data_IF_287768565873
#
_entry.id   IF_287768565873
#
_cell.length_a   1.000
_cell.length_b   1.000
_cell.length_c   1.000
_cell.angle_alpha   90.00
_cell.angle_beta   90.00
_cell.angle_gamma   90.00
#
_symmetry.space_group_name_H-M   'P 1'
#
loop_
_entity.id
_entity.type
_entity.pdbx_description
1 polymer ?
#
# COMPACT_ATOMS: atom_id res chain seq x y z
N UNK A 1 -14.58 7.28 2.30
CA UNK A 1 -13.53 6.74 2.08
C UNK A 1 -13.15 5.95 2.85
N UNK A 2 -12.90 4.54 2.47
CA UNK A 2 -11.62 3.96 3.32
C UNK A 2 -10.29 3.80 3.43
N UNK A 3 -9.67 4.56 4.32
CA UNK A 3 -7.92 4.12 4.02
C UNK A 3 -7.43 3.15 4.25
N UNK A 4 -7.16 1.84 3.39
CA UNK A 4 -6.82 0.77 3.77
C UNK A 4 -5.02 0.87 3.86
N UNK A 5 -4.53 0.45 4.97
CA UNK A 5 -3.09 0.29 5.01
C UNK A 5 -2.60 -0.87 4.48
N UNK A 6 -2.99 -0.74 3.26
CA UNK A 6 -2.16 -2.04 2.74
C UNK A 6 -1.15 -1.66 1.60
N UNK A 7 0.39 -1.88 2.32
CA UNK A 7 1.12 -2.31 1.80
C UNK A 7 1.12 -2.94 1.34
N UNK A 8 0.42 -3.21 0.16
CA UNK A 8 1.03 -4.56 -0.74
C UNK A 8 1.25 -4.25 -2.18
N UNK A 9 2.30 -4.45 -2.48
CA UNK A 9 2.33 -4.14 -4.04
C UNK A 9 1.64 -5.48 -4.81
N UNK A 10 0.78 -5.24 -5.59
CA UNK A 10 -0.30 -6.19 -6.60
C UNK A 10 -1.26 -6.62 -5.88
N UNK A 11 -1.29 -7.04 -5.14
CA UNK A 11 -2.55 -7.70 -4.06
C UNK A 11 -3.33 -5.63 -3.82
N UNK A 12 -4.20 -5.49 -4.85
CA UNK A 12 -5.33 -5.08 -4.80
C UNK A 12 -6.11 -5.77 -4.21
N UNK A 13 -6.54 -6.29 -3.13
CA UNK A 13 -7.73 -6.85 -2.93
C UNK A 13 -8.59 -6.91 -4.20
N UNK A 14 -8.71 -8.14 -4.27
CA UNK A 14 -10.44 -8.37 -5.99
C UNK A 14 -11.19 -7.62 -5.56
N UNK A 15 -11.06 -6.21 -4.69
CA UNK A 15 -11.98 -5.49 -4.81
C UNK A 15 -12.26 -4.37 -5.95
N UNK A 16 -11.54 -4.65 -6.97
CA UNK A 16 -12.16 -3.95 -7.87
C UNK A 16 -12.57 -4.99 -8.94
N UNK A 17 -12.85 -6.36 -8.91
CA UNK A 17 -13.29 -7.48 -9.94
C UNK A 17 -14.65 -7.32 -9.25
N UNK A 18 -14.66 -7.00 -7.54
CA UNK A 18 -15.99 -7.63 -6.98
C UNK A 18 -16.50 -5.66 -7.05
N UNK A 19 -15.97 -5.07 -8.24
CA UNK A 19 -17.05 -4.10 -8.34
C UNK A 19 -17.09 -2.68 -7.60
N UNK A 20 -16.14 -2.98 -6.23
CA UNK A 20 -15.71 -1.54 -5.36
C UNK A 20 -15.10 -0.87 -6.21
N UNK A 21 -14.70 0.58 -5.93
CA UNK A 21 -14.41 1.73 -6.33
C UNK A 21 -13.21 1.75 -5.70
N UNK A 22 -12.12 1.62 -6.16
CA UNK A 22 -10.49 1.64 -5.69
C UNK A 22 -9.48 3.07 -6.09
N UNK A 23 -9.06 3.76 -5.82
CA UNK A 23 -8.17 4.86 -5.83
C UNK A 23 -6.80 4.24 -5.41
N UNK A 24 -6.30 3.82 -6.69
CA UNK A 24 -4.25 3.25 -6.47
C UNK A 24 -3.48 4.24 -6.64
N UNK A 25 -3.18 5.15 -5.89
CA UNK A 25 -1.82 6.02 -6.03
C UNK A 25 -0.87 5.55 -6.15
N UNK A 26 -0.28 4.40 -5.88
CA UNK A 26 0.88 3.58 -6.11
C UNK A 26 0.72 3.16 -7.36
N UNK A 27 -0.14 2.76 -8.28
CA UNK A 27 -0.22 2.87 -9.51
C UNK A 27 -0.41 3.78 -10.61
N UNK A 28 -0.96 5.00 -10.08
CA UNK A 28 -1.08 6.22 -10.38
C UNK A 28 0.15 6.97 -10.86
N UNK A 29 1.11 6.49 -9.80
CA UNK A 29 2.82 7.44 -9.42
C UNK A 29 3.13 6.34 -10.56
N UNK A 30 3.58 5.60 -10.66
CA UNK A 30 4.36 4.06 -11.37
C UNK A 30 5.35 4.13 -9.97
N UNK A 31 4.58 4.28 -8.98
CA UNK A 31 5.71 4.07 -7.71
C UNK A 31 5.72 3.54 -6.11
N UNK A 32 6.18 2.87 -5.73
CA UNK A 32 5.90 1.74 -4.87
C UNK A 32 6.14 2.28 -3.38
N UNK A 33 5.67 3.65 -2.92
CA UNK A 33 5.34 4.33 -1.80
C UNK A 33 6.59 4.31 -0.63
N UNK A 34 7.60 3.90 -1.03
CA UNK A 34 9.11 3.85 0.04
C UNK A 34 10.10 4.17 -0.84
N UNK A 35 10.88 4.27 -0.17
CA UNK A 35 12.40 4.64 -0.61
C UNK A 35 13.11 3.74 -1.37
N UNK A 36 12.83 2.51 -1.57
CA UNK A 36 13.18 1.18 -2.74
C UNK A 36 11.92 1.59 -3.60
N UNK A 37 10.73 2.31 -3.69
CA UNK A 37 9.53 1.98 -4.23
C UNK A 37 10.00 2.53 -5.92
N UNK A 38 11.00 2.87 -6.52
CA UNK A 38 11.35 3.15 -7.80
C UNK A 38 11.64 1.80 -8.47
N UNK A 39 10.30 1.72 -9.93
CA UNK A 39 9.83 0.43 -10.25
C UNK A 39 10.66 0.45 -11.46
N UNK A 40 11.87 -0.30 -11.33
CA UNK A 40 12.78 -0.69 -12.54
C UNK A 40 12.27 -0.26 -14.52
N UNK A 41 12.53 0.95 -15.10
CA UNK A 41 12.14 0.98 -16.27
C UNK A 41 10.90 1.49 -16.23
N UNK A 42 10.20 2.42 -15.27
CA UNK A 42 9.01 3.00 -15.15
C UNK A 42 8.98 4.03 -14.94
N UNK A 43 8.72 5.02 -15.65
CA UNK A 43 9.07 6.68 -14.71
C UNK A 43 7.81 6.94 -14.00
N UNK A 44 8.42 8.35 -13.35
CA UNK A 44 6.82 8.55 -12.85
C UNK A 44 6.44 9.48 -13.72
N UNK A 45 5.07 9.60 -13.56
CA UNK A 45 4.50 11.15 -14.10
C UNK A 45 4.95 11.58 -13.43
N UNK A 46 4.84 13.28 -14.43
CA UNK A 46 5.17 14.44 -13.59
C UNK A 46 3.94 14.85 -12.59
N UNK A 47 4.05 15.90 -11.73
CA UNK A 47 3.08 16.12 -10.59
C UNK A 47 1.72 16.52 -11.50
N UNK A 48 1.55 17.26 -12.71
CA UNK A 48 0.51 17.68 -13.27
C UNK A 48 -0.07 16.50 -13.65
N UNK A 49 0.35 15.72 -14.42
CA UNK A 49 0.02 14.46 -15.20
C UNK A 49 -0.37 13.62 -13.73
N UNK A 50 -0.18 13.31 -12.82
CA UNK A 50 -0.30 12.31 -11.80
C UNK A 50 -1.49 13.28 -11.07
N UNK A 51 -1.75 14.65 -10.80
CA UNK A 51 -3.06 15.28 -10.42
C UNK A 51 -4.36 15.27 -11.60
N UNK A 52 -3.91 15.07 -12.87
CA UNK A 52 -4.85 14.79 -13.54
C UNK A 52 -5.12 13.23 -13.99
N UNK A 53 -4.97 12.56 -13.58
CA UNK A 53 -5.08 10.95 -13.23
C UNK A 53 -5.50 11.15 -12.32
N UNK A 54 -5.56 10.96 -11.23
CA UNK A 54 -6.31 11.11 -9.59
C UNK A 54 -7.60 11.64 -10.01
N UNK A 55 -7.63 13.10 -10.52
CA UNK A 55 -8.87 13.52 -10.95
C UNK A 55 -9.85 12.79 -12.24
N UNK A 56 -9.25 12.59 -12.85
CA UNK A 56 -9.84 11.21 -13.94
C UNK A 56 -10.51 10.23 -13.05
N UNK A 57 -9.57 9.73 -12.45
CA UNK A 57 -10.27 8.34 -11.64
C UNK A 57 -11.53 9.15 -11.03
N UNK A 58 -11.28 9.74 -9.63
CA UNK A 58 -12.12 10.28 -8.82
C UNK A 58 -13.32 10.63 -9.23
N UNK A 59 -13.62 11.50 -11.01
CA UNK A 59 -14.45 12.05 -11.34
C UNK A 59 -15.83 10.91 -12.22
N UNK A 60 -15.11 9.56 -12.12
CA UNK A 60 -15.69 8.60 -12.55
C UNK A 60 -16.26 7.30 -11.15
N UNK A 61 -16.36 7.83 -10.03
CA UNK A 61 -16.69 7.28 -8.65
C UNK A 61 -18.18 7.60 -8.34
N UNK A 62 -19.18 6.68 -8.28
CA UNK A 62 -20.64 7.20 -7.62
C UNK A 62 -20.56 7.45 -6.99
N UNK A 63 -20.94 8.80 -6.13
CA UNK A 63 -20.03 9.71 -4.98
C UNK A 63 -21.09 8.73 -3.42
N UNK A 64 -22.16 7.96 -3.83
CA UNK A 64 -22.72 6.94 -2.85
C UNK A 64 -22.06 5.98 -2.67
N UNK A 65 -21.08 5.64 -3.09
CA UNK A 65 -20.66 4.61 -2.98
C UNK A 65 -18.91 4.49 -2.24
N UNK A 66 -18.57 3.85 -1.56
CA UNK A 66 -17.47 3.83 -0.69
C UNK A 66 -16.38 3.95 -1.87
N UNK A 67 -14.98 4.62 -1.47
CA UNK A 67 -14.02 4.23 -2.18
C UNK A 67 -12.47 3.57 -1.29
N UNK A 68 -12.27 2.58 -1.39
CA UNK A 68 -10.85 2.42 -1.05
C UNK A 68 -9.64 2.98 -1.41
N UNK A 69 -8.89 3.27 -0.92
CA UNK A 69 -7.53 4.00 -0.99
C UNK A 69 -6.60 3.34 -0.11
N UNK A 70 -5.23 3.89 -0.59
CA UNK A 70 -3.81 2.82 0.18
C UNK A 70 -3.34 4.16 1.17
N UNK A 71 -3.11 4.11 2.35
CA UNK A 71 -2.91 4.65 3.48
C UNK A 71 -1.29 5.26 2.90
N UNK A 72 -0.96 6.13 1.81
CA UNK A 72 -0.39 6.48 1.33
C UNK A 72 0.57 7.99 2.25
N UNK A 73 1.43 7.63 2.34
CA UNK A 73 2.02 9.31 2.94
C UNK A 73 2.26 10.73 1.75
N UNK A 74 2.75 11.78 2.35
CA UNK A 74 1.76 13.28 1.45
C UNK A 74 2.73 12.49 0.00
N UNK A 75 3.55 12.09 0.30
CA UNK A 75 4.45 11.77 -1.19
C UNK A 75 4.25 9.92 -1.74
N UNK A 76 4.25 10.07 -3.15
CA UNK A 76 4.51 8.90 -3.74
C UNK A 76 5.81 8.80 -4.62
N UNK A 77 6.82 8.89 -3.90
CA UNK A 77 8.48 8.86 -4.78
C UNK A 77 8.17 10.46 -5.55
N UNK A 78 8.59 10.76 -6.73
CA UNK A 78 9.11 12.51 -7.08
C UNK A 78 7.24 13.15 -7.20
N UNK A 79 6.24 12.33 -6.61
CA UNK A 79 4.71 13.15 -6.81
C UNK A 79 4.00 13.25 -4.98
N UNK A 80 3.43 14.48 -5.08
CA UNK A 80 1.96 14.95 -4.10
C UNK A 80 1.05 14.44 -4.06
N UNK A 81 0.19 13.98 -3.34
CA UNK A 81 -0.97 12.95 -3.32
C UNK A 81 -1.98 15.05 -3.24
N UNK A 82 -2.78 15.13 -3.86
CA UNK A 82 -3.55 16.29 -3.99
C UNK A 82 -4.18 16.40 -2.34
N UNK A 83 -3.98 17.98 -2.21
CA UNK A 83 -4.16 17.80 -0.84
C UNK A 83 -5.41 17.65 -0.34
N UNK A 84 -6.68 17.82 -0.78
CA UNK A 84 -8.46 17.41 -0.89
C UNK A 84 -8.15 16.14 -0.47
N UNK A 85 -7.76 14.94 -1.02
CA UNK A 85 -7.53 13.65 -0.51
C UNK A 85 -6.81 13.22 0.17
N UNK A 86 -5.49 13.78 0.56
CA UNK A 86 -5.09 13.83 2.20
C UNK A 86 -6.14 13.80 3.04
N UNK A 87 -6.57 15.10 2.58
CA UNK A 87 -7.28 15.37 3.85
C UNK A 87 -8.33 14.80 4.01
N UNK A 88 -9.38 13.76 3.04
CA UNK A 88 -10.59 13.34 3.20
C UNK A 88 -9.98 12.09 4.08
N UNK A 89 -8.78 11.52 3.49
CA UNK A 89 -8.02 9.89 4.12
C UNK A 89 -8.12 10.30 5.50
N UNK A 90 -7.35 11.27 5.89
CA UNK A 90 -6.94 11.34 7.32
C UNK A 90 -7.80 11.99 7.99
N UNK A 91 -8.77 12.87 7.34
CA UNK A 91 -9.87 13.38 9.07
C UNK A 91 -11.08 12.41 8.69
N UNK A 92 -11.35 11.95 7.67
CA UNK A 92 -12.98 11.29 7.74
C UNK A 92 -13.05 9.98 7.23
N UNK A 93 -11.90 9.59 6.47
CA UNK A 93 -11.40 7.94 6.40
C UNK A 93 -11.53 6.87 7.41
N UNK A 94 -12.74 5.80 7.15
CA UNK A 94 -11.91 4.66 8.19
C UNK A 94 -10.88 3.82 7.87
N UNK A 95 -10.26 3.08 8.83
CA UNK A 95 -9.20 2.74 8.49
C UNK A 95 -9.49 1.07 8.70
N UNK A 96 -8.82 0.70 7.49
CA UNK A 96 -8.67 -0.79 7.60
C UNK A 96 -7.27 -1.32 7.92
N UNK A 97 -6.86 -1.93 8.64
CA UNK A 97 -5.61 -2.68 9.00
C UNK A 97 -5.76 -4.04 8.42
N UNK A 98 -5.09 -4.15 7.63
CA UNK A 98 -4.64 -6.01 7.05
C UNK A 98 -3.31 -6.36 7.46
N UNK A 99 -3.51 -7.20 8.72
CA UNK A 99 -2.22 -8.05 8.96
C UNK A 99 -2.26 -9.40 8.80
N UNK A 100 -1.04 -9.98 7.79
CA UNK A 100 -0.65 -10.79 7.35
C UNK A 100 1.14 -11.67 8.68
N UNK A 101 1.12 -12.46 8.85
CA UNK A 101 2.18 -12.76 9.39
C UNK A 101 3.60 -12.48 9.06
N UNK A 102 4.83 -12.23 9.57
CA UNK A 102 5.75 -12.58 9.07
C UNK A 102 6.46 -12.55 7.98
N UNK A 103 6.85 -13.85 7.85
CA UNK A 103 6.57 -14.95 6.80
C UNK A 103 5.78 -14.75 5.35
N UNK A 104 4.49 -14.51 5.63
CA UNK A 104 3.75 -14.19 4.56
C UNK A 104 4.03 -12.97 3.74
N UNK A 105 4.41 -11.73 4.80
CA UNK A 105 4.72 -10.48 4.34
C UNK A 105 6.37 -10.89 3.38
N UNK A 106 7.45 -11.20 4.05
CA UNK A 106 8.34 -11.15 3.41
C UNK A 106 8.21 -11.87 1.94
N UNK A 107 7.22 -13.40 1.97
CA UNK A 107 7.04 -13.82 0.89
C UNK A 107 6.24 -12.85 -0.43
N UNK A 108 5.55 -12.19 0.12
CA UNK A 108 5.23 -11.77 -0.66
C UNK A 108 5.78 -10.35 -0.93
N UNK A 109 7.35 -9.81 0.01
CA UNK A 109 7.74 -8.80 -0.44
C UNK A 109 8.55 -9.05 -1.72
N UNK A 110 9.32 -10.85 -1.60
CA UNK A 110 10.66 -11.20 -2.35
C UNK A 110 9.72 -11.14 -3.60
N UNK A 111 8.48 -11.45 -3.69
CA UNK A 111 8.27 -11.53 -5.22
C UNK A 111 7.50 -10.59 -6.00
N UNK A 112 7.47 -9.22 -5.01
CA UNK A 112 6.69 -7.89 -5.99
C UNK A 112 8.41 -7.38 -6.38
N UNK A 113 9.08 -7.46 -5.33
CA UNK A 113 10.26 -6.86 -5.56
C UNK A 113 11.56 -8.02 -5.98
N UNK A 114 11.12 -9.03 -6.76
CA UNK A 114 11.83 -10.00 -7.38
C UNK A 114 12.97 -9.16 -8.85
N UNK A 115 12.69 -8.48 -9.22
CA UNK A 115 13.77 -7.72 -9.93
C UNK A 115 15.01 -6.99 -8.61
N UNK A 116 14.82 -6.74 -7.65
CA UNK A 116 15.89 -7.00 -6.80
C UNK A 116 16.76 -8.26 -6.20
N UNK A 117 15.87 -8.54 -6.32
CA UNK A 117 16.55 -10.56 -6.12
C UNK A 117 16.96 -10.89 -7.89
N UNK A 118 17.01 -10.70 -8.74
CA UNK A 118 17.49 -11.40 -9.81
C UNK A 118 18.94 -10.11 -9.68
N UNK A 119 18.90 -8.45 -9.44
CA UNK A 119 19.91 -7.81 -9.19
C UNK A 119 20.21 -7.50 -7.97
N UNK A 120 20.99 -8.31 -7.28
CA UNK A 120 21.59 -7.72 -6.07
C UNK A 120 22.67 -6.42 -5.79
N UNK A 121 23.00 -6.11 -6.96
CA UNK A 121 24.12 -4.70 -6.81
C UNK A 121 23.00 -4.05 -7.02
N UNK A 122 22.02 -3.79 -7.60
CA UNK A 122 20.81 -3.21 -7.78
C UNK A 122 20.06 -2.52 -6.49
N UNK A 123 19.75 -3.73 -5.94
CA UNK A 123 19.53 -3.81 -4.29
C UNK A 123 20.33 -3.00 -3.16
N UNK A 124 21.65 -3.87 -3.40
CA UNK A 124 22.57 -2.87 -2.36
C UNK A 124 22.89 -1.09 -2.84
N UNK A 125 22.45 -0.86 -4.05
CA UNK A 125 22.79 0.57 -3.95
C UNK A 125 21.48 1.56 -3.56
N UNK A 126 20.04 0.62 -4.14
CA UNK A 126 19.14 1.41 -3.08
C UNK A 126 19.19 1.45 -1.40
N UNK A 127 19.85 0.18 -0.43
CA UNK A 127 20.21 -0.04 0.37
C UNK A 127 20.61 1.32 1.15
N UNK A 128 21.64 2.13 0.43
CA UNK A 128 22.66 2.65 0.46
C UNK A 128 21.51 4.27 0.43
N UNK A 129 20.58 4.59 0.56
CA UNK A 129 19.47 5.29 0.94
C UNK A 129 19.09 5.33 2.37
N UNK A 130 19.81 4.51 2.97
CA UNK A 130 19.27 4.17 4.30
C UNK A 130 20.09 4.65 5.33
N UNK A 131 21.24 5.07 4.92
CA UNK A 131 22.73 4.80 5.43
C UNK A 131 22.42 5.88 6.27
N UNK A 132 21.54 7.65 6.14
CA UNK A 132 21.67 8.44 7.31
C UNK A 132 20.93 8.26 8.17
N UNK A 133 19.91 6.76 7.63
CA UNK A 133 18.54 7.48 8.83
C UNK A 133 18.86 5.38 10.01
N UNK A 134 19.93 4.31 9.37
CA UNK A 134 19.92 3.37 9.82
C UNK A 134 20.96 3.09 10.36
N UNK A 135 22.46 4.15 9.60
CA UNK A 135 24.21 4.20 9.97
C UNK A 135 24.72 3.18 9.27
N UNK A 136 25.68 3.54 8.72
CA UNK A 136 26.68 2.89 8.13
C UNK A 136 26.78 1.33 8.16
N UNK A 137 27.28 1.36 9.57
CA UNK A 137 27.65 0.00 9.79
C UNK A 137 26.09 -1.16 9.64
N UNK A 138 25.29 -0.61 9.27
CA UNK A 138 23.80 -1.65 9.60
C UNK A 138 23.56 -2.23 8.11
N UNK A 139 23.44 -0.51 7.26
CA UNK A 139 23.60 -0.96 6.05
C UNK A 139 24.53 -2.06 5.41
N UNK A 140 26.06 -1.68 5.86
CA UNK A 140 27.10 -2.55 4.97
C UNK A 140 26.69 -3.96 5.63
N UNK A 141 26.08 -4.27 6.99
CA UNK A 141 26.22 -5.59 7.24
C UNK A 141 24.82 -6.20 6.23
N UNK A 142 23.61 -5.34 5.87
CA UNK A 142 22.65 -5.96 4.71
C UNK A 142 23.09 -6.28 3.41
N UNK A 143 24.26 -5.59 3.27
CA UNK A 143 24.62 -5.05 1.89
C UNK A 143 25.73 -6.92 2.04
N UNK A 144 25.98 -6.90 2.86
CA UNK A 144 27.45 -8.24 2.87
C UNK A 144 25.85 -9.35 2.82
N UNK A 145 24.70 -9.31 3.60
CA UNK A 145 23.84 -10.87 3.44
C UNK A 145 23.30 -10.62 2.22
N UNK A 146 23.20 -9.66 1.27
CA UNK A 146 22.82 -9.83 0.64
C UNK A 146 23.21 -10.57 -0.95
N UNK A 147 24.54 -9.85 -0.59
CA UNK A 147 25.85 -10.44 -1.56
C UNK A 147 25.82 -11.94 -1.30
N UNK A 148 25.53 -12.34 -0.01
CA UNK A 148 25.85 -14.06 0.51
C UNK A 148 24.51 -14.50 0.27
N UNK A 149 23.49 -14.32 -0.53
CA UNK A 149 22.20 -14.60 -0.77
C UNK A 149 21.31 -14.38 0.36
N UNK A 150 21.33 -14.22 1.45
CA UNK A 150 20.49 -14.07 2.44
C UNK A 150 19.32 -12.92 2.24
N UNK A 151 18.59 -12.60 1.46
CA UNK A 151 18.34 -11.63 0.66
C UNK A 151 16.60 -11.32 1.89
N UNK A 152 16.39 -12.76 2.21
CA UNK A 152 14.80 -12.90 3.26
C UNK A 152 15.01 -11.98 4.54
N UNK A 153 16.66 -12.77 4.89
CA UNK A 153 16.95 -12.06 5.94
C UNK A 153 16.35 -10.56 5.91
N UNK A 154 17.27 -9.93 5.37
CA UNK A 154 17.35 -8.52 4.49
C UNK A 154 15.99 -7.64 4.92
N UNK A 155 15.38 -8.72 4.25
CA UNK A 155 13.86 -7.52 3.99
C UNK A 155 12.91 -8.05 5.56
N UNK A 156 13.19 -9.11 5.92
CA UNK A 156 12.19 -9.33 7.27
C UNK A 156 13.39 -8.07 8.06
N UNK A 157 14.64 -8.13 8.17
CA UNK A 157 15.16 -6.84 8.84
C UNK A 157 14.74 -5.66 8.66
N UNK A 158 14.34 -4.82 6.91
CA UNK A 158 14.01 -3.80 6.99
C UNK A 158 12.61 -3.97 7.47
N UNK A 159 11.84 -4.98 7.16
CA UNK A 159 10.02 -4.75 7.62
C UNK A 159 10.19 -4.61 9.51
N UNK A 160 10.81 -4.93 9.93
CA UNK A 160 11.04 -4.92 11.66
C UNK A 160 11.52 -3.96 12.61
N UNK A 161 12.74 -3.48 11.56
CA UNK A 161 13.26 -2.41 12.16
C UNK A 161 13.06 -0.67 11.55
N UNK A 162 12.59 -1.07 10.38
CA UNK A 162 12.79 -0.12 9.77
C UNK A 162 11.27 0.69 9.18
N UNK A 163 10.71 -0.33 8.83
CA UNK A 163 8.92 0.22 7.93
C UNK A 163 8.19 -0.14 8.71
N UNK A 164 8.06 -1.02 9.60
CA UNK A 164 6.74 -0.83 10.69
C UNK A 164 6.70 0.08 11.77
N UNK A 165 7.93 0.32 12.24
CA UNK A 165 8.00 1.58 12.84
C UNK A 165 7.80 3.16 12.47
N UNK A 166 8.19 2.95 11.57
CA UNK A 166 7.78 4.20 10.55
C UNK A 166 6.19 4.51 10.34
N UNK A 167 5.36 3.39 9.51
CA UNK A 167 4.77 3.27 9.80
C UNK A 167 3.41 3.49 10.11
N UNK A 168 3.79 2.58 11.38
CA UNK A 168 2.96 2.54 12.66
C UNK A 168 2.76 4.07 13.06
N UNK A 169 4.37 4.31 13.49
CA UNK A 169 4.19 5.86 13.59
C UNK A 169 3.39 7.21 12.95
N UNK A 170 3.48 6.56 11.77
CA UNK A 170 2.82 8.23 10.68
C UNK A 170 1.42 7.80 10.38
N UNK A 171 0.80 6.48 10.44
CA UNK A 171 -0.66 6.37 10.44
C UNK A 171 -1.22 6.80 12.11
N UNK A 172 -0.69 6.64 13.33
CA UNK A 172 -0.77 6.73 14.69
C UNK A 172 -1.21 8.46 14.46
N UNK A 173 -0.43 9.50 14.04
CA UNK A 173 -0.31 10.43 13.69
C UNK A 173 -1.04 11.12 13.00
N UNK A 174 -1.50 10.61 11.83
CA UNK A 174 -1.79 11.23 11.01
C UNK A 174 -3.09 10.79 10.27
N UNK A 175 -3.47 9.79 10.72
CA UNK A 175 -5.15 9.37 10.90
C UNK A 175 -5.69 9.41 11.63
N UNK A 176 -6.60 10.49 12.02
CA UNK A 176 -7.39 10.46 13.03
C UNK A 176 -8.18 9.05 13.90
N UNK A 177 -8.60 8.32 12.78
CA UNK A 177 -9.25 7.26 12.81
C UNK A 177 -8.76 5.68 12.82
N UNK A 178 -7.47 6.08 12.92
CA UNK A 178 -6.26 4.72 12.96
C UNK A 178 -7.15 4.16 14.19
N UNK A 179 -6.62 4.68 15.49
CA UNK A 179 -7.24 4.34 16.77
C UNK A 179 -8.46 3.07 16.95
N UNK A 180 -9.50 3.18 16.05
CA UNK A 180 -10.27 2.64 15.67
C UNK A 180 -10.61 1.36 14.21
N UNK A 181 -9.35 1.47 14.02
CA UNK A 181 -8.81 0.86 12.53
C UNK A 181 -9.19 -0.81 12.63
N UNK A 182 -10.59 -1.30 11.73
CA UNK A 182 -10.64 -2.43 11.72
C UNK A 182 -9.57 -3.29 11.36
N UNK A 183 -9.20 -4.20 12.29
CA UNK A 183 -8.30 -5.11 11.22
C UNK A 183 -9.09 -6.22 10.20
N UNK A 184 -8.13 -7.18 9.70
CA UNK A 184 -8.49 -7.93 8.64
C UNK A 184 -7.33 -9.04 8.41
N UNK A 185 -7.76 -10.04 8.48
CA UNK A 185 -6.59 -10.91 8.69
C UNK A 185 -7.11 -12.03 8.45
N UNK A 186 -6.56 -12.04 6.56
CA UNK A 186 -6.24 -13.36 5.59
C UNK A 186 -5.90 -14.65 6.18
N UNK A 187 -6.40 -15.57 6.17
CA UNK A 187 -5.84 -17.26 5.95
C UNK A 187 -4.46 -17.59 5.69
N UNK A 188 -3.83 -16.71 4.50
CA UNK A 188 -2.34 -16.47 3.81
C UNK A 188 -2.93 -15.58 2.60
N UNK A 189 -1.70 -15.33 1.97
CA UNK A 189 -1.38 -14.61 1.03
C UNK A 189 -1.94 -14.74 -0.50
N UNK A 190 -2.60 -15.74 -0.61
CA UNK A 190 -3.47 -16.51 -2.06
C UNK A 190 -4.44 -15.53 -2.19
N UNK A 191 -4.49 -15.33 -3.65
CA UNK A 191 -5.63 -14.59 -4.35
C UNK A 191 -7.05 -14.92 -4.08
N UNK A 192 -7.00 -16.09 -3.49
CA UNK A 192 -8.55 -17.11 -2.78
C UNK A 192 -9.07 -16.61 -1.68
N UNK A 193 -7.79 -16.51 -0.80
CA UNK A 193 -7.89 -15.90 0.51
C UNK A 193 -8.14 -14.01 0.44
N UNK A 194 -7.58 -13.65 -0.57
CA UNK A 194 -7.72 -12.20 -0.88
C UNK A 194 -8.68 -11.62 -1.17
N UNK A 195 -9.80 -12.46 -2.49
CA UNK A 195 -10.88 -12.42 -2.85
C UNK A 195 -11.77 -12.67 -1.97
N UNK A 196 -12.04 -13.50 -1.12
CA UNK A 196 -12.98 -13.87 -0.21
C UNK A 196 -13.16 -12.41 0.72
N UNK A 197 -12.19 -11.94 1.60
CA UNK A 197 -11.91 -10.79 2.32
C UNK A 197 -12.50 -9.58 1.82
N UNK A 198 -12.14 -9.21 0.58
CA UNK A 198 -12.63 -7.80 -0.51
C UNK A 198 -13.82 -8.25 -0.52
N UNK A 199 -14.50 -9.30 -1.00
CA UNK A 199 -15.72 -9.69 -1.06
C UNK A 199 -17.01 -9.41 0.03
N UNK A 200 -16.44 -9.77 1.33
CA UNK A 200 -17.03 -9.65 2.62
C UNK A 200 -16.81 -8.43 3.01
N UNK A 201 -15.75 -7.77 2.91
CA UNK A 201 -15.52 -6.48 2.80
C UNK A 201 -16.56 -5.18 2.13
N UNK A 202 -16.65 -5.16 0.84
CA UNK A 202 -17.37 -5.00 0.19
C UNK A 202 -19.15 -5.02 0.59
N UNK A 203 -19.65 -6.17 0.56
CA UNK A 203 -20.82 -6.23 0.94
C UNK A 203 -21.68 -5.65 2.62
N UNK A 204 -20.21 -5.54 3.17
CA UNK A 204 -20.77 -5.07 4.15
C UNK A 204 -20.41 -3.26 4.55
N UNK A 205 -19.98 -2.69 3.59
CA UNK A 205 -19.70 -1.07 3.07
C UNK A 205 -20.64 -0.78 2.25
N UNK A 206 -21.31 -1.60 1.77
CA UNK A 206 -22.33 -1.19 0.45
C UNK A 206 -23.29 -1.22 1.38
N UNK A 207 -24.57 -0.18 1.65
CA UNK A 207 -25.75 -0.40 2.16
C UNK A 207 -26.83 -1.40 0.71
N UNK A 208 -27.11 -2.39 1.26
CA UNK A 208 -27.86 -3.19 0.63
C UNK A 208 -29.28 -2.30 -0.05
N UNK A 209 -29.08 -1.89 -1.22
CA UNK A 209 -30.10 -1.01 -1.68
C UNK A 209 -31.73 -1.94 -1.51
N UNK A 210 -32.50 -1.79 -0.68
CA UNK A 210 -33.65 -2.73 -0.44
C UNK A 210 -34.58 -1.44 -1.57
N UNK A 211 -34.85 -2.15 -2.60
CA UNK A 211 -35.98 -1.97 -3.65
C UNK A 211 -37.08 -2.42 -2.77
N UNK A 212 -37.89 -0.85 -2.47
CA UNK A 212 -39.40 -1.10 -2.43
C UNK A 212 -40.24 -1.73 -3.50
N UNK A 213 -40.84 -2.69 -2.46
CA UNK A 213 -41.93 -3.20 -2.94
C UNK A 213 -42.93 -2.40 -3.82
N UNK A 214 -42.95 -2.28 -5.04
CA UNK A 214 -44.45 -1.75 -5.17
C UNK A 214 -45.52 -2.34 -4.82
N UNK A 215 -46.36 -1.81 -4.05
CA UNK A 215 -47.38 -2.08 -3.62
C UNK A 215 -48.35 -1.65 -5.19
N UNK A 216 -49.03 -3.54 -5.15
CA UNK A 216 -49.61 -3.21 -6.36
C UNK A 216 -51.18 -2.55 -6.04
#
# INVERSE_FOLDING_TARGET
>A
MLACPLRQPHTQLGVRDDGAQVLDLEDLANHRSSVLGAIPGLAQPSQKAFDTLVWDRLRRFDPARPVFVESESRKVGNVTVPVAVMDAMRSSGNCLNLELSDPERVALLMEDYAYFVRNTDAFCARLDALTEIRGKQVVQGWKTSVQSGAIESVVQELLIQHYDPVYLQSMQRNFKRYAQARTLSPEDRSSSAMDALAVGLVNQVTPTLHHPTRPG
#
